data_IF_956443782366
#
_entry.id   IF_956443782366
#
_cell.length_a   1.000
_cell.length_b   1.000
_cell.length_c   1.000
_cell.angle_alpha   90.00
_cell.angle_beta   90.00
_cell.angle_gamma   90.00
#
_symmetry.space_group_name_H-M   'P 1'
#
loop_
_entity.id
_entity.type
_entity.pdbx_description
1 polymer ?
2 non-polymer ?
3 non-polymer ?
4 water ?
#
# COMPACT_ATOMS: atom_id res chain seq x y z
N UNK A 1 -0.11 40.45 12.45
CA UNK A 1 0.18 40.26 11.00
C UNK A 1 0.60 38.83 10.63
N UNK A 2 1.87 38.40 10.79
CA UNK A 2 2.13 37.00 10.52
C UNK A 2 1.33 36.08 11.45
N UNK A 3 1.16 36.39 12.73
CA UNK A 3 0.34 35.49 13.56
C UNK A 3 -1.11 35.50 13.12
N UNK A 4 -1.67 36.60 12.64
CA UNK A 4 -3.05 36.68 12.13
C UNK A 4 -3.22 35.92 10.82
N UNK A 5 -2.22 35.94 9.95
CA UNK A 5 -2.18 35.15 8.75
C UNK A 5 -2.13 33.66 9.18
N UNK A 6 -1.24 33.31 10.10
CA UNK A 6 -1.11 31.93 10.56
C UNK A 6 -2.45 31.47 11.14
N UNK A 7 -3.12 32.31 11.95
CA UNK A 7 -4.40 31.81 12.49
C UNK A 7 -5.43 31.61 11.41
N UNK A 8 -5.53 32.43 10.41
CA UNK A 8 -6.54 32.33 9.37
C UNK A 8 -6.21 31.24 8.36
N UNK A 9 -4.95 30.81 8.29
CA UNK A 9 -4.50 29.87 7.28
C UNK A 9 -4.77 28.42 7.68
N UNK A 10 -4.82 28.13 8.95
CA UNK A 10 -4.83 26.77 9.44
C UNK A 10 -6.21 26.13 9.66
N UNK A 11 -6.28 24.81 9.46
CA UNK A 11 -7.58 24.13 9.64
C UNK A 11 -7.84 23.95 11.11
N UNK A 12 -8.98 23.38 11.52
CA UNK A 12 -9.22 23.15 12.93
C UNK A 12 -9.20 21.70 13.41
N UNK A 13 -9.98 20.80 12.84
CA UNK A 13 -10.07 19.41 13.26
C UNK A 13 -9.00 18.44 12.67
N UNK A 14 -9.12 17.20 13.09
CA UNK A 14 -8.28 16.10 12.68
C UNK A 14 -8.47 15.78 11.20
N UNK A 15 -7.40 15.50 10.46
CA UNK A 15 -7.47 15.01 9.11
C UNK A 15 -8.37 13.76 9.05
N UNK A 16 -9.28 13.88 8.07
CA UNK A 16 -10.27 12.79 7.92
C UNK A 16 -10.22 12.22 6.50
N UNK A 17 -10.31 10.90 6.43
CA UNK A 17 -10.45 10.20 5.15
C UNK A 17 -11.91 10.33 4.74
N UNK A 18 -12.21 10.93 3.60
CA UNK A 18 -13.56 11.18 3.13
C UNK A 18 -13.99 10.45 1.88
N UNK A 19 -13.12 9.71 1.23
CA UNK A 19 -13.43 8.82 0.13
C UNK A 19 -12.24 7.94 -0.10
N UNK A 20 -12.51 6.71 -0.55
CA UNK A 20 -11.51 5.74 -0.93
C UNK A 20 -12.01 5.06 -2.23
N UNK A 21 -11.14 4.91 -3.23
CA UNK A 21 -11.51 4.21 -4.48
C UNK A 21 -10.28 3.40 -4.93
N UNK A 22 -10.39 2.24 -5.56
CA UNK A 22 -9.24 1.41 -5.88
C UNK A 22 -9.35 1.02 -7.37
N UNK A 23 -8.23 0.66 -8.01
CA UNK A 23 -8.27 0.05 -9.34
C UNK A 23 -7.16 -1.01 -9.44
N UNK A 24 -7.19 -1.94 -10.36
CA UNK A 24 -6.26 -2.98 -10.60
C UNK A 24 -6.23 -3.25 -12.10
N UNK A 25 -5.11 -3.68 -12.63
CA UNK A 25 -5.01 -4.03 -14.06
C UNK A 25 -6.04 -5.16 -14.28
N UNK A 26 -6.55 -5.25 -15.48
CA UNK A 26 -7.57 -6.25 -15.80
C UNK A 26 -7.02 -7.68 -15.83
N UNK A 27 -5.73 -7.92 -15.91
CA UNK A 27 -5.30 -9.32 -15.95
C UNK A 27 -5.26 -9.99 -14.59
N UNK A 28 -6.13 -10.96 -14.34
CA UNK A 28 -6.24 -11.78 -13.15
C UNK A 28 -5.36 -13.03 -13.20
N UNK A 29 -4.42 -13.27 -12.33
CA UNK A 29 -3.50 -14.39 -12.35
C UNK A 29 -3.76 -15.30 -11.16
N UNK A 30 -4.24 -16.53 -11.47
CA UNK A 30 -4.59 -17.43 -10.38
C UNK A 30 -3.31 -17.82 -9.65
N UNK A 31 -3.32 -17.97 -8.33
CA UNK A 31 -2.07 -18.31 -7.67
C UNK A 31 -1.80 -19.80 -7.79
N UNK A 32 -2.82 -20.64 -7.84
CA UNK A 32 -2.72 -22.07 -7.80
C UNK A 32 -1.87 -22.64 -8.92
N UNK A 33 -2.08 -22.13 -10.08
CA UNK A 33 -1.39 -22.53 -11.28
C UNK A 33 -0.20 -21.62 -11.58
N UNK A 34 0.14 -20.70 -10.67
CA UNK A 34 1.12 -19.69 -11.01
C UNK A 34 2.54 -20.24 -11.16
N UNK A 35 2.97 -21.18 -10.36
CA UNK A 35 4.29 -21.77 -10.50
C UNK A 35 4.49 -22.46 -11.87
N UNK A 36 3.49 -23.08 -12.45
CA UNK A 36 3.60 -23.62 -13.79
C UNK A 36 3.66 -22.51 -14.80
N UNK A 37 2.82 -21.51 -14.72
CA UNK A 37 2.93 -20.37 -15.66
C UNK A 37 4.30 -19.71 -15.54
N UNK A 38 4.71 -19.39 -14.33
CA UNK A 38 5.92 -18.54 -14.14
C UNK A 38 7.16 -19.34 -14.60
N UNK A 39 7.30 -20.61 -14.19
CA UNK A 39 8.46 -21.39 -14.57
C UNK A 39 8.53 -21.67 -16.06
N UNK A 40 7.36 -21.76 -16.76
CA UNK A 40 7.41 -21.91 -18.20
C UNK A 40 7.68 -20.57 -18.84
N UNK A 41 7.01 -19.49 -18.40
CA UNK A 41 7.25 -18.21 -19.07
C UNK A 41 8.69 -17.73 -18.91
N UNK A 42 9.41 -18.22 -17.90
CA UNK A 42 10.81 -17.79 -17.74
C UNK A 42 11.79 -18.84 -18.22
N UNK A 43 11.32 -19.78 -19.10
CA UNK A 43 12.16 -20.88 -19.55
C UNK A 43 12.94 -21.56 -18.43
N UNK A 44 12.28 -21.82 -17.30
CA UNK A 44 12.97 -22.47 -16.21
C UNK A 44 12.44 -23.84 -15.83
N UNK A 45 11.69 -24.49 -16.69
CA UNK A 45 11.08 -25.78 -16.42
C UNK A 45 12.06 -26.85 -16.05
N UNK A 46 13.29 -26.78 -16.49
CA UNK A 46 14.30 -27.73 -16.13
C UNK A 46 14.63 -27.63 -14.66
N UNK A 47 14.55 -26.48 -14.01
CA UNK A 47 14.82 -26.30 -12.59
C UNK A 47 13.77 -26.91 -11.66
N UNK A 48 13.74 -28.24 -11.59
CA UNK A 48 12.74 -28.94 -10.81
C UNK A 48 12.71 -28.57 -9.33
N UNK A 49 13.85 -28.67 -8.65
CA UNK A 49 13.94 -28.42 -7.22
C UNK A 49 13.38 -27.01 -6.90
N UNK A 50 13.86 -26.05 -7.67
CA UNK A 50 13.47 -24.65 -7.51
C UNK A 50 11.97 -24.50 -7.71
N UNK A 51 11.42 -25.16 -8.73
CA UNK A 51 10.01 -25.05 -9.01
C UNK A 51 9.09 -25.52 -7.88
N UNK A 52 9.51 -26.65 -7.30
CA UNK A 52 8.84 -27.29 -6.19
C UNK A 52 8.84 -26.31 -5.00
N UNK A 53 10.03 -25.76 -4.79
CA UNK A 53 10.22 -24.75 -3.77
C UNK A 53 9.19 -23.63 -4.03
N UNK A 54 9.15 -23.12 -5.27
CA UNK A 54 8.20 -22.04 -5.55
C UNK A 54 6.74 -22.49 -5.37
N UNK A 55 6.37 -23.71 -5.74
CA UNK A 55 4.97 -24.14 -5.55
C UNK A 55 4.63 -24.13 -4.05
N UNK A 56 5.54 -24.53 -3.18
CA UNK A 56 5.30 -24.48 -1.75
C UNK A 56 5.12 -23.02 -1.29
N UNK A 57 5.97 -22.11 -1.66
CA UNK A 57 5.75 -20.69 -1.39
C UNK A 57 4.36 -20.20 -1.88
N UNK A 58 3.94 -20.43 -3.14
CA UNK A 58 2.65 -20.05 -3.63
C UNK A 58 1.53 -20.73 -2.83
N UNK A 59 1.54 -22.05 -2.67
CA UNK A 59 0.57 -22.67 -1.76
C UNK A 59 0.57 -22.09 -0.34
N UNK A 60 1.67 -21.68 0.23
CA UNK A 60 1.67 -21.14 1.61
C UNK A 60 1.32 -19.69 1.73
N UNK A 61 1.30 -19.01 0.62
CA UNK A 61 1.16 -17.57 0.49
C UNK A 61 -0.16 -17.08 0.98
N UNK A 62 -1.25 -17.84 0.89
CA UNK A 62 -2.56 -17.42 1.34
C UNK A 62 -3.12 -16.34 0.43
N UNK A 63 -2.60 -16.36 -0.78
CA UNK A 63 -3.01 -15.50 -1.88
C UNK A 63 -3.71 -16.44 -2.88
N UNK A 64 -4.95 -16.14 -3.25
CA UNK A 64 -5.71 -16.83 -4.23
C UNK A 64 -5.50 -16.29 -5.66
N UNK A 65 -5.31 -15.00 -5.82
CA UNK A 65 -5.03 -14.40 -7.11
C UNK A 65 -4.39 -13.00 -6.98
N UNK A 66 -3.79 -12.54 -8.07
CA UNK A 66 -3.27 -11.17 -8.15
C UNK A 66 -3.54 -10.58 -9.52
N UNK A 67 -3.68 -9.29 -9.64
CA UNK A 67 -3.96 -8.59 -10.86
C UNK A 67 -2.60 -8.08 -11.35
N UNK A 68 -2.31 -8.22 -12.62
CA UNK A 68 -0.97 -7.91 -13.12
C UNK A 68 -1.03 -7.29 -14.51
N UNK A 69 -0.38 -6.16 -14.58
CA UNK A 69 -0.19 -5.45 -15.82
C UNK A 69 0.55 -6.39 -16.79
N UNK A 70 1.55 -7.13 -16.29
CA UNK A 70 2.28 -7.98 -17.18
C UNK A 70 1.44 -9.18 -17.63
N UNK A 71 1.39 -9.43 -18.92
CA UNK A 71 0.62 -10.55 -19.47
C UNK A 71 1.61 -11.52 -20.12
N UNK A 72 1.21 -12.68 -20.62
CA UNK A 72 2.17 -13.53 -21.34
C UNK A 72 2.64 -12.86 -22.64
N UNK A 73 1.78 -12.17 -23.31
CA UNK A 73 2.03 -11.48 -24.55
C UNK A 73 3.05 -10.36 -24.28
N UNK A 74 2.87 -9.54 -23.26
CA UNK A 74 3.98 -8.65 -22.88
C UNK A 74 5.27 -9.36 -22.56
N UNK A 75 5.26 -10.41 -21.79
CA UNK A 75 6.46 -11.19 -21.43
C UNK A 75 7.14 -11.90 -22.59
N UNK A 76 6.46 -12.27 -23.66
CA UNK A 76 7.06 -12.89 -24.85
C UNK A 76 7.75 -11.86 -25.74
N UNK A 77 7.32 -10.59 -25.62
CA UNK A 77 8.03 -9.47 -26.22
C UNK A 77 9.14 -8.89 -25.38
N UNK A 78 9.36 -9.35 -24.15
CA UNK A 78 10.49 -8.84 -23.35
C UNK A 78 11.24 -9.94 -22.68
N UNK A 79 11.93 -10.84 -23.36
CA UNK A 79 12.68 -11.91 -22.73
C UNK A 79 13.67 -11.42 -21.71
N UNK A 80 14.21 -10.20 -21.87
CA UNK A 80 15.17 -9.66 -20.89
C UNK A 80 14.49 -9.46 -19.53
N UNK A 81 13.20 -9.33 -19.50
CA UNK A 81 12.41 -9.17 -18.28
C UNK A 81 12.19 -10.55 -17.68
N UNK A 82 12.23 -11.57 -18.54
CA UNK A 82 11.97 -12.91 -18.07
C UNK A 82 13.20 -13.59 -17.46
N UNK A 83 14.36 -13.05 -17.74
CA UNK A 83 15.59 -13.60 -17.19
C UNK A 83 15.74 -13.17 -15.73
N UNK A 84 16.56 -13.78 -14.89
CA UNK A 84 16.74 -13.27 -13.53
C UNK A 84 17.36 -11.90 -13.55
N UNK A 85 18.41 -11.70 -14.37
CA UNK A 85 19.12 -10.42 -14.34
C UNK A 85 19.62 -10.06 -15.74
N UNK A 86 18.84 -9.42 -16.57
CA UNK A 86 19.29 -8.95 -17.86
C UNK A 86 18.94 -7.46 -17.95
N UNK A 87 19.74 -6.63 -18.65
CA UNK A 87 19.47 -5.23 -18.90
C UNK A 87 18.03 -5.01 -19.37
N UNK A 88 17.25 -4.22 -18.64
CA UNK A 88 15.78 -4.22 -18.98
C UNK A 88 15.05 -3.05 -18.33
N UNK A 89 15.82 -2.15 -17.71
CA UNK A 89 15.19 -0.98 -17.09
C UNK A 89 14.45 -0.07 -18.04
N UNK A 90 14.89 0.14 -19.26
CA UNK A 90 14.23 1.06 -20.21
C UNK A 90 12.89 0.43 -20.61
N UNK A 91 12.95 -0.88 -20.85
CA UNK A 91 11.66 -1.56 -21.11
C UNK A 91 10.74 -1.45 -19.92
N UNK A 92 11.02 -1.81 -18.68
CA UNK A 92 10.19 -1.69 -17.52
C UNK A 92 9.66 -0.26 -17.23
N UNK A 93 10.51 0.76 -17.44
CA UNK A 93 10.25 2.12 -17.20
C UNK A 93 9.16 2.60 -18.21
N UNK A 94 9.30 2.13 -19.43
CA UNK A 94 8.34 2.50 -20.46
C UNK A 94 6.99 1.89 -20.08
N UNK A 95 6.97 0.73 -19.41
CA UNK A 95 5.66 0.19 -19.01
C UNK A 95 5.09 1.02 -17.88
N UNK A 96 5.84 1.20 -16.78
CA UNK A 96 5.32 1.80 -15.57
C UNK A 96 5.22 3.30 -15.58
N UNK A 97 5.94 4.03 -16.45
CA UNK A 97 5.73 5.49 -16.42
C UNK A 97 4.32 5.82 -16.93
N UNK A 98 3.74 4.97 -17.75
CA UNK A 98 2.41 5.06 -18.31
C UNK A 98 1.41 4.34 -17.38
N UNK A 99 1.68 3.10 -17.03
CA UNK A 99 0.71 2.31 -16.24
C UNK A 99 0.43 2.90 -14.88
N UNK A 100 1.37 3.48 -14.19
CA UNK A 100 1.23 4.01 -12.85
C UNK A 100 0.21 5.12 -12.84
N UNK A 101 0.38 6.17 -13.59
CA UNK A 101 -0.62 7.22 -13.67
C UNK A 101 -1.94 6.73 -14.27
N UNK A 102 -1.97 5.91 -15.33
CA UNK A 102 -3.23 5.36 -15.83
C UNK A 102 -4.04 4.60 -14.73
N UNK A 103 -3.49 3.73 -13.95
CA UNK A 103 -4.13 2.99 -12.90
C UNK A 103 -4.51 3.91 -11.72
N UNK A 104 -3.54 4.78 -11.36
CA UNK A 104 -3.82 5.84 -10.42
C UNK A 104 -5.08 6.64 -10.75
N UNK A 105 -5.20 7.02 -12.01
CA UNK A 105 -6.31 7.77 -12.57
C UNK A 105 -7.62 7.03 -12.32
N UNK A 106 -7.66 5.75 -12.59
CA UNK A 106 -8.87 4.96 -12.41
C UNK A 106 -9.35 5.04 -10.96
N UNK A 107 -8.40 4.84 -10.04
CA UNK A 107 -8.69 4.82 -8.61
C UNK A 107 -9.18 6.21 -8.18
N UNK A 108 -8.47 7.24 -8.66
CA UNK A 108 -8.82 8.58 -8.17
C UNK A 108 -10.20 9.05 -8.62
N UNK A 109 -10.60 8.74 -9.85
CA UNK A 109 -11.88 9.11 -10.42
C UNK A 109 -12.98 8.47 -9.54
N UNK A 110 -12.90 7.19 -9.14
CA UNK A 110 -13.83 6.61 -8.19
C UNK A 110 -13.86 7.33 -6.85
N UNK A 111 -12.70 7.60 -6.25
CA UNK A 111 -12.74 8.33 -4.94
C UNK A 111 -13.40 9.72 -5.11
N UNK A 112 -13.01 10.41 -6.18
CA UNK A 112 -13.54 11.74 -6.47
C UNK A 112 -15.06 11.58 -6.65
N UNK A 113 -15.56 10.65 -7.41
CA UNK A 113 -17.01 10.42 -7.50
C UNK A 113 -17.66 10.20 -6.14
N UNK A 114 -17.10 9.34 -5.30
CA UNK A 114 -17.64 9.09 -3.96
C UNK A 114 -17.67 10.38 -3.14
N UNK A 115 -16.64 11.17 -3.24
CA UNK A 115 -16.48 12.42 -2.45
C UNK A 115 -17.60 13.35 -2.88
N UNK A 116 -17.81 13.46 -4.20
CA UNK A 116 -18.94 14.22 -4.69
C UNK A 116 -18.67 15.68 -4.96
N UNK A 117 -17.62 16.26 -4.38
CA UNK A 117 -17.26 17.66 -4.56
C UNK A 117 -16.51 17.93 -5.85
N UNK A 118 -16.54 19.14 -6.36
CA UNK A 118 -15.77 19.57 -7.52
C UNK A 118 -14.27 19.26 -7.39
N UNK A 119 -13.68 18.73 -8.47
CA UNK A 119 -12.32 18.30 -8.43
C UNK A 119 -11.45 19.51 -8.27
N UNK A 120 -11.88 20.71 -8.66
CA UNK A 120 -11.14 21.94 -8.52
C UNK A 120 -10.93 22.39 -7.07
N UNK A 121 -11.59 21.80 -6.10
CA UNK A 121 -11.43 21.94 -4.67
C UNK A 121 -10.28 21.04 -4.19
N UNK A 122 -9.69 20.26 -5.12
CA UNK A 122 -8.53 19.46 -4.68
C UNK A 122 -7.35 20.40 -4.58
N UNK A 123 -6.82 20.64 -3.39
CA UNK A 123 -5.70 21.57 -3.23
C UNK A 123 -4.29 20.98 -3.18
N UNK A 124 -4.14 19.73 -2.90
CA UNK A 124 -2.93 18.97 -2.71
C UNK A 124 -3.04 17.54 -3.26
N UNK A 125 -1.90 17.05 -3.75
CA UNK A 125 -1.93 15.78 -4.44
C UNK A 125 -0.63 15.06 -4.07
N UNK A 126 -0.86 13.90 -3.49
CA UNK A 126 0.27 13.08 -3.08
C UNK A 126 0.21 11.87 -3.99
N UNK A 127 1.30 11.64 -4.73
CA UNK A 127 1.37 10.39 -5.50
C UNK A 127 2.56 9.60 -4.90
N UNK A 128 2.23 8.32 -4.76
CA UNK A 128 3.15 7.40 -4.19
C UNK A 128 3.21 6.13 -5.02
N UNK A 129 4.46 5.79 -5.33
CA UNK A 129 4.69 4.59 -6.13
C UNK A 129 6.07 3.96 -5.87
N UNK A 130 6.20 2.64 -6.05
CA UNK A 130 7.57 2.09 -5.98
C UNK A 130 8.04 1.63 -7.33
N UNK A 131 7.37 1.92 -8.46
CA UNK A 131 7.68 1.36 -9.74
C UNK A 131 7.89 2.49 -10.74
N UNK A 132 9.16 2.61 -11.10
CA UNK A 132 9.45 3.67 -12.04
C UNK A 132 9.68 4.98 -11.31
N UNK A 133 10.43 5.86 -12.00
CA UNK A 133 10.61 7.25 -11.67
C UNK A 133 10.66 8.03 -12.99
N UNK A 134 10.26 9.27 -13.05
CA UNK A 134 10.24 9.99 -14.26
C UNK A 134 10.22 11.49 -13.87
N UNK A 135 10.71 12.34 -14.80
CA UNK A 135 10.49 13.77 -14.60
C UNK A 135 9.86 14.43 -15.80
N UNK A 136 8.87 15.28 -15.72
CA UNK A 136 7.94 15.47 -14.62
C UNK A 136 7.47 14.10 -14.14
N UNK A 137 7.05 13.97 -12.87
CA UNK A 137 6.67 12.64 -12.40
C UNK A 137 5.24 12.22 -12.61
N UNK A 138 4.88 11.07 -11.95
CA UNK A 138 3.49 10.64 -12.02
C UNK A 138 2.49 11.63 -11.41
N UNK A 139 2.92 12.53 -10.53
CA UNK A 139 2.03 13.55 -9.96
C UNK A 139 1.54 14.57 -10.99
N UNK A 140 2.46 14.98 -11.82
CA UNK A 140 2.25 15.81 -12.97
C UNK A 140 1.39 15.05 -13.99
N UNK A 141 1.68 13.80 -14.34
CA UNK A 141 0.84 13.09 -15.29
C UNK A 141 -0.59 12.96 -14.80
N UNK A 142 -0.76 12.69 -13.50
CA UNK A 142 -2.10 12.54 -12.95
C UNK A 142 -2.89 13.85 -12.87
N UNK A 143 -2.19 14.98 -12.63
CA UNK A 143 -2.79 16.29 -12.60
C UNK A 143 -3.45 16.62 -13.95
N UNK A 144 -2.74 16.28 -14.99
CA UNK A 144 -3.07 16.42 -16.39
C UNK A 144 -4.18 15.42 -16.77
N UNK A 145 -3.94 14.15 -16.45
CA UNK A 145 -5.02 13.18 -16.75
C UNK A 145 -6.32 13.55 -16.06
N UNK A 146 -6.31 13.93 -14.78
CA UNK A 146 -7.59 14.18 -14.11
C UNK A 146 -8.22 15.53 -14.40
N UNK A 147 -7.50 16.47 -14.99
CA UNK A 147 -7.97 17.83 -15.16
C UNK A 147 -7.83 18.58 -13.84
N UNK A 148 -7.01 18.27 -12.85
CA UNK A 148 -6.92 18.99 -11.59
C UNK A 148 -6.52 20.44 -11.83
N UNK A 149 -6.68 21.39 -10.91
CA UNK A 149 -6.07 22.71 -11.22
C UNK A 149 -4.55 22.65 -11.32
N UNK A 150 -3.96 23.48 -12.18
CA UNK A 150 -2.52 23.62 -12.40
C UNK A 150 -1.73 24.00 -11.16
N UNK A 151 -2.38 24.67 -10.19
CA UNK A 151 -1.74 25.06 -8.94
C UNK A 151 -1.95 24.03 -7.83
N UNK A 152 -2.44 22.81 -8.18
CA UNK A 152 -2.58 21.85 -7.06
C UNK A 152 -1.19 21.69 -6.42
N UNK A 153 -0.98 21.57 -5.12
CA UNK A 153 0.36 21.38 -4.54
C UNK A 153 0.71 19.89 -4.49
N UNK A 154 1.73 19.52 -5.22
CA UNK A 154 2.19 18.18 -5.48
C UNK A 154 3.32 17.64 -4.61
N UNK A 155 3.16 16.35 -4.25
CA UNK A 155 4.05 15.61 -3.41
C UNK A 155 4.36 14.28 -4.11
N UNK A 156 5.49 14.17 -4.78
CA UNK A 156 5.79 13.00 -5.59
C UNK A 156 6.64 12.09 -4.75
N UNK A 157 6.11 10.97 -4.22
CA UNK A 157 6.92 10.10 -3.40
C UNK A 157 7.40 8.89 -4.19
N UNK A 158 8.58 8.89 -4.76
CA UNK A 158 9.11 7.82 -5.57
C UNK A 158 9.93 6.84 -4.77
N UNK A 159 9.97 5.59 -5.17
CA UNK A 159 10.81 4.55 -4.58
C UNK A 159 10.88 4.42 -3.07
N UNK A 160 9.75 4.41 -2.45
CA UNK A 160 9.51 4.37 -1.04
C UNK A 160 9.45 2.95 -0.49
N UNK A 161 8.73 2.06 -1.19
CA UNK A 161 8.67 0.70 -0.75
C UNK A 161 7.39 0.52 0.06
N UNK A 162 7.28 -0.77 0.76
CA UNK A 162 6.13 -1.36 1.27
C UNK A 162 5.45 -0.68 2.47
N UNK A 163 6.17 0.15 3.22
CA UNK A 163 5.58 0.88 4.28
C UNK A 163 4.88 2.18 3.75
N UNK A 164 5.05 2.49 2.38
CA UNK A 164 4.54 3.81 2.19
C UNK A 164 3.03 4.18 2.17
N UNK A 165 2.17 3.19 2.44
CA UNK A 165 0.76 3.38 2.66
C UNK A 165 0.59 4.16 3.99
N UNK A 166 1.42 3.89 4.97
CA UNK A 166 1.43 4.66 6.21
C UNK A 166 2.10 6.01 6.00
N UNK A 167 3.18 6.12 5.24
CA UNK A 167 3.77 7.45 4.93
C UNK A 167 2.83 8.49 4.34
N UNK A 168 2.04 8.07 3.32
CA UNK A 168 1.13 8.92 2.60
C UNK A 168 0.04 9.47 3.51
N UNK A 169 -0.41 8.63 4.45
CA UNK A 169 -1.32 9.04 5.47
C UNK A 169 -0.67 10.02 6.45
N UNK A 170 0.60 9.69 6.78
CA UNK A 170 1.25 10.58 7.75
C UNK A 170 1.37 11.93 7.07
N UNK A 171 1.75 11.93 5.80
CA UNK A 171 1.93 13.19 5.08
C UNK A 171 0.60 13.93 4.96
N UNK A 172 -0.44 13.32 4.43
CA UNK A 172 -1.78 13.83 4.25
C UNK A 172 -2.34 14.45 5.52
N UNK A 173 -2.02 13.85 6.68
CA UNK A 173 -2.52 14.40 7.95
C UNK A 173 -2.03 15.85 8.10
N UNK A 174 -0.72 16.05 8.05
CA UNK A 174 -0.17 17.38 8.25
C UNK A 174 -0.58 18.32 7.11
N UNK A 175 -0.76 17.83 5.89
CA UNK A 175 -1.21 18.82 4.90
C UNK A 175 -2.66 19.23 5.24
N UNK A 176 -3.58 18.28 5.54
CA UNK A 176 -4.96 18.65 5.75
C UNK A 176 -5.18 19.53 6.99
N UNK A 177 -4.44 19.28 8.06
CA UNK A 177 -4.61 19.91 9.33
C UNK A 177 -4.04 21.31 9.48
N UNK A 178 -3.11 21.70 8.65
CA UNK A 178 -2.40 22.93 8.75
C UNK A 178 -2.94 23.95 7.74
N UNK A 179 -3.78 23.53 6.79
CA UNK A 179 -4.29 24.33 5.73
C UNK A 179 -5.84 24.26 5.68
N UNK A 180 -6.45 25.38 5.96
CA UNK A 180 -7.86 25.61 6.04
C UNK A 180 -8.50 25.30 4.70
N UNK A 181 -9.49 24.42 4.60
CA UNK A 181 -10.04 24.16 3.26
C UNK A 181 -9.29 23.11 2.45
N UNK A 182 -8.02 22.83 2.82
CA UNK A 182 -7.26 21.88 1.98
C UNK A 182 -7.96 20.54 1.92
N UNK A 183 -7.94 19.87 0.78
CA UNK A 183 -8.53 18.62 0.40
C UNK A 183 -7.43 17.90 -0.35
N UNK A 184 -6.99 16.77 0.23
CA UNK A 184 -5.84 16.13 -0.35
C UNK A 184 -6.24 14.91 -1.18
N UNK A 185 -5.79 14.83 -2.43
CA UNK A 185 -6.02 13.60 -3.16
C UNK A 185 -4.74 12.76 -2.94
N UNK A 186 -4.92 11.53 -2.45
CA UNK A 186 -3.75 10.67 -2.17
C UNK A 186 -3.80 9.50 -3.16
N UNK A 187 -2.83 9.27 -4.03
CA UNK A 187 -2.88 8.13 -4.94
C UNK A 187 -1.66 7.21 -4.76
N UNK A 188 -1.92 5.93 -4.43
CA UNK A 188 -0.79 4.99 -4.29
C UNK A 188 -0.98 3.97 -5.42
N UNK A 189 -0.05 3.82 -6.32
CA UNK A 189 -0.21 3.09 -7.53
C UNK A 189 1.05 2.23 -7.68
N UNK A 190 0.86 0.92 -7.64
CA UNK A 190 2.04 0.04 -7.67
C UNK A 190 1.91 -1.01 -8.75
N UNK A 191 2.88 -0.98 -9.72
CA UNK A 191 2.94 -1.95 -10.77
C UNK A 191 4.24 -2.76 -10.67
N UNK A 192 4.26 -4.06 -10.62
CA UNK A 192 5.33 -4.97 -10.40
C UNK A 192 6.12 -5.38 -11.63
N UNK A 193 5.78 -4.92 -12.82
CA UNK A 193 6.47 -4.90 -14.05
C UNK A 193 7.92 -4.44 -13.83
N UNK A 194 8.25 -3.59 -12.92
CA UNK A 194 9.58 -3.12 -12.58
C UNK A 194 10.31 -4.19 -11.77
N UNK A 195 9.58 -5.06 -11.05
CA UNK A 195 10.25 -6.08 -10.28
C UNK A 195 10.16 -7.48 -10.87
N UNK A 196 9.23 -7.78 -11.71
CA UNK A 196 9.17 -9.17 -12.23
C UNK A 196 10.54 -9.58 -12.81
N UNK A 197 10.98 -10.81 -12.55
CA UNK A 197 12.20 -11.34 -13.07
C UNK A 197 12.12 -12.87 -12.90
N UNK A 198 12.92 -13.57 -13.67
CA UNK A 198 13.05 -15.02 -13.64
C UNK A 198 13.67 -15.49 -12.33
N UNK A 199 13.57 -16.81 -12.13
CA UNK A 199 14.02 -17.43 -10.89
C UNK A 199 15.47 -17.80 -10.87
N UNK A 200 16.08 -17.77 -9.69
CA UNK A 200 17.48 -18.26 -9.56
C UNK A 200 17.57 -18.91 -8.19
N UNK A 201 18.06 -20.14 -8.19
CA UNK A 201 18.19 -20.95 -7.00
C UNK A 201 19.18 -20.41 -5.99
N UNK A 202 20.02 -19.44 -6.24
CA UNK A 202 20.85 -18.86 -5.18
C UNK A 202 20.25 -17.52 -4.78
N UNK A 203 19.02 -17.19 -5.19
CA UNK A 203 18.37 -15.91 -4.79
C UNK A 203 16.90 -16.15 -4.49
N UNK A 204 16.61 -17.00 -3.52
CA UNK A 204 15.31 -17.40 -3.06
C UNK A 204 14.47 -16.27 -2.49
N UNK A 205 15.15 -15.32 -1.85
CA UNK A 205 14.55 -14.06 -1.41
C UNK A 205 13.91 -13.36 -2.59
N UNK A 206 14.61 -13.30 -3.73
CA UNK A 206 14.02 -12.72 -4.91
C UNK A 206 12.84 -13.60 -5.31
N UNK A 207 12.93 -14.90 -5.19
CA UNK A 207 11.79 -15.76 -5.55
C UNK A 207 10.56 -15.51 -4.69
N UNK A 208 10.72 -15.28 -3.38
CA UNK A 208 9.56 -14.93 -2.52
C UNK A 208 8.79 -13.73 -3.05
N UNK A 209 9.51 -12.66 -3.44
CA UNK A 209 8.84 -11.49 -4.06
C UNK A 209 7.99 -11.84 -5.24
N UNK A 210 8.41 -12.79 -6.09
CA UNK A 210 7.63 -13.31 -7.23
C UNK A 210 6.37 -14.10 -6.85
N UNK A 211 6.35 -14.70 -5.63
CA UNK A 211 5.09 -15.33 -5.20
C UNK A 211 4.12 -14.27 -4.65
N UNK A 212 4.65 -13.20 -4.00
CA UNK A 212 3.76 -12.33 -3.24
C UNK A 212 3.25 -11.03 -3.81
N UNK A 213 4.04 -10.38 -4.66
CA UNK A 213 3.68 -9.07 -5.14
C UNK A 213 2.67 -9.06 -6.26
N UNK A 214 1.74 -8.08 -6.17
CA UNK A 214 0.69 -7.88 -7.15
C UNK A 214 0.41 -6.40 -7.37
N UNK A 215 -0.38 -6.08 -8.39
CA UNK A 215 -0.56 -4.68 -8.73
C UNK A 215 -1.82 -4.01 -8.25
N UNK A 216 -1.79 -2.68 -8.11
CA UNK A 216 -3.07 -2.02 -7.83
C UNK A 216 -2.83 -0.58 -7.37
N UNK A 217 -3.91 0.20 -7.47
CA UNK A 217 -3.88 1.58 -7.00
C UNK A 217 -5.03 1.82 -6.00
N UNK A 218 -4.81 2.74 -5.07
CA UNK A 218 -5.92 3.24 -4.25
C UNK A 218 -5.79 4.76 -4.17
N UNK A 219 -6.93 5.46 -4.00
CA UNK A 219 -6.94 6.90 -3.91
C UNK A 219 -7.84 7.27 -2.72
N UNK A 220 -7.50 8.31 -2.02
CA UNK A 220 -8.27 8.81 -0.90
C UNK A 220 -8.46 10.31 -1.18
N UNK A 221 -9.44 10.87 -0.51
CA UNK A 221 -9.59 12.33 -0.41
C UNK A 221 -9.45 12.56 1.12
N UNK A 222 -8.53 13.38 1.52
CA UNK A 222 -8.26 13.60 2.94
C UNK A 222 -8.49 15.09 3.20
N UNK A 223 -9.14 15.39 4.33
CA UNK A 223 -9.42 16.78 4.62
C UNK A 223 -9.72 16.95 6.12
N UNK A 224 -9.49 18.15 6.65
CA UNK A 224 -10.04 18.43 7.98
C UNK A 224 -11.31 19.29 7.76
N UNK A 225 -12.09 19.45 8.85
CA UNK A 225 -13.32 20.24 8.90
C UNK A 225 -14.30 19.87 7.78
N UNK A 226 -14.72 18.60 7.76
CA UNK A 226 -15.66 18.15 6.74
C UNK A 226 -16.94 18.96 6.66
N UNK A 227 -17.60 19.20 5.52
CA UNK A 227 -18.87 19.98 5.63
C UNK A 227 -20.06 19.06 5.87
N UNK A 228 -20.65 19.17 7.07
CA UNK A 228 -21.48 18.11 7.63
C UNK A 228 -22.61 17.80 6.66
N UNK A 229 -22.93 16.52 6.42
CA UNK A 229 -24.04 16.26 5.51
C UNK A 229 -23.75 16.70 4.08
N UNK A 230 -22.52 16.89 3.66
CA UNK A 230 -22.11 17.18 2.31
C UNK A 230 -20.92 16.25 1.98
N UNK A 231 -20.00 16.18 2.94
CA UNK A 231 -18.84 15.31 2.91
C UNK A 231 -19.08 14.25 3.97
N UNK A 232 -18.61 13.02 3.81
CA UNK A 232 -18.90 11.96 4.76
C UNK A 232 -17.62 11.28 5.26
N UNK A 233 -17.16 11.67 6.45
CA UNK A 233 -15.98 11.08 7.09
C UNK A 233 -16.04 9.56 7.06
N UNK A 234 -14.94 8.88 6.89
CA UNK A 234 -14.87 7.41 7.03
C UNK A 234 -13.99 6.99 8.19
N UNK A 235 -12.81 7.62 8.31
CA UNK A 235 -11.89 7.35 9.42
C UNK A 235 -11.28 8.69 9.84
N UNK A 236 -10.80 8.85 11.08
CA UNK A 236 -10.09 10.05 11.44
C UNK A 236 -8.69 9.59 11.88
N UNK A 237 -7.73 10.40 11.47
CA UNK A 237 -6.31 10.19 11.80
C UNK A 237 -6.03 11.05 13.02
N UNK A 238 -5.37 10.41 14.00
CA UNK A 238 -5.14 11.13 15.26
C UNK A 238 -3.67 11.40 15.53
N UNK A 239 -2.86 10.40 15.17
CA UNK A 239 -1.48 10.34 15.54
C UNK A 239 -0.71 9.43 14.57
N UNK A 240 0.56 9.74 14.36
CA UNK A 240 1.35 8.83 13.51
C UNK A 240 2.73 8.69 14.13
N UNK A 241 3.51 7.73 13.66
CA UNK A 241 4.91 7.59 13.97
C UNK A 241 5.55 6.81 12.82
N UNK A 242 6.86 6.89 12.71
CA UNK A 242 7.67 6.12 11.81
C UNK A 242 8.93 5.72 12.59
N UNK A 243 9.38 4.47 12.49
CA UNK A 243 10.56 4.08 13.21
C UNK A 243 11.35 2.99 12.49
N UNK A 244 12.60 2.82 12.87
CA UNK A 244 13.47 1.80 12.25
C UNK A 244 13.79 0.78 13.35
N UNK A 245 13.43 -0.47 13.13
CA UNK A 245 13.63 -1.54 14.09
C UNK A 245 15.14 -1.74 14.29
N UNK A 246 15.54 -2.01 15.53
CA UNK A 246 16.94 -2.30 15.82
C UNK A 246 17.30 -3.64 15.19
N UNK A 247 18.60 -3.84 14.90
CA UNK A 247 19.12 -5.09 14.37
C UNK A 247 18.40 -5.49 13.08
N UNK A 248 18.12 -4.56 12.15
CA UNK A 248 17.40 -4.99 10.94
C UNK A 248 18.07 -4.50 9.66
N UNK A 249 19.32 -4.11 9.84
CA UNK A 249 20.03 -3.58 8.69
C UNK A 249 20.00 -4.63 7.59
N UNK A 250 19.51 -4.16 6.43
CA UNK A 250 19.33 -4.97 5.23
C UNK A 250 18.16 -5.92 5.27
N UNK A 251 17.21 -5.96 6.17
CA UNK A 251 16.08 -6.86 6.13
C UNK A 251 15.27 -6.83 4.83
N UNK A 252 15.01 -5.66 4.25
CA UNK A 252 14.28 -5.53 3.01
C UNK A 252 14.96 -4.45 2.19
N UNK A 253 15.80 -4.80 1.25
CA UNK A 253 16.55 -3.79 0.46
C UNK A 253 16.01 -3.90 -0.98
N UNK A 254 16.04 -2.85 -1.76
CA UNK A 254 15.58 -2.93 -3.15
C UNK A 254 16.34 -1.92 -3.98
N UNK A 255 17.07 -2.33 -5.00
CA UNK A 255 17.95 -1.42 -5.76
C UNK A 255 17.38 -1.27 -7.18
N UNK A 256 17.29 -0.06 -7.70
CA UNK A 256 16.85 0.12 -9.07
C UNK A 256 18.12 0.15 -9.95
N UNK A 257 18.28 -0.86 -10.76
CA UNK A 257 19.48 -1.07 -11.56
C UNK A 257 19.10 -1.05 -13.03
N UNK A 258 20.05 -1.31 -13.92
CA UNK A 258 19.81 -1.49 -15.34
C UNK A 258 18.96 -2.74 -15.62
N UNK A 259 19.00 -3.72 -14.70
CA UNK A 259 18.19 -4.91 -14.80
C UNK A 259 16.86 -4.82 -14.01
N UNK A 260 16.49 -3.58 -13.66
CA UNK A 260 15.20 -3.39 -12.98
C UNK A 260 15.34 -3.25 -11.48
N UNK A 261 14.23 -3.40 -10.76
CA UNK A 261 14.20 -3.23 -9.33
C UNK A 261 14.44 -4.63 -8.72
N UNK A 262 15.49 -4.77 -7.90
CA UNK A 262 15.67 -6.14 -7.35
C UNK A 262 15.37 -6.03 -5.85
N UNK A 263 14.84 -7.05 -5.21
CA UNK A 263 14.59 -7.07 -3.78
C UNK A 263 15.41 -8.17 -3.15
N UNK A 264 16.01 -7.99 -1.98
CA UNK A 264 16.88 -8.85 -1.23
C UNK A 264 16.45 -8.93 0.24
N UNK A 265 16.26 -10.10 0.82
CA UNK A 265 15.81 -10.22 2.21
C UNK A 265 16.99 -10.77 3.02
N UNK A 266 17.55 -9.92 3.90
CA UNK A 266 18.79 -10.39 4.52
C UNK A 266 18.68 -10.73 5.99
N UNK A 267 17.52 -10.61 6.61
CA UNK A 267 17.31 -10.85 8.02
C UNK A 267 16.01 -11.66 8.19
N UNK A 268 15.39 -11.68 9.34
CA UNK A 268 14.10 -12.38 9.45
C UNK A 268 12.97 -11.34 9.61
N UNK A 269 12.36 -10.89 8.53
CA UNK A 269 11.32 -9.85 8.51
C UNK A 269 10.15 -10.17 9.44
N UNK A 270 9.55 -11.36 9.31
CA UNK A 270 8.47 -11.76 10.22
C UNK A 270 8.87 -11.71 11.67
N UNK A 271 10.10 -12.15 12.02
CA UNK A 271 10.53 -12.10 13.41
C UNK A 271 10.94 -10.70 13.81
N UNK A 272 11.52 -9.90 12.87
CA UNK A 272 11.74 -8.49 13.28
C UNK A 272 10.46 -7.70 13.51
N UNK A 273 9.50 -7.82 12.55
CA UNK A 273 8.21 -7.19 12.80
C UNK A 273 7.52 -7.61 14.11
N UNK A 274 7.48 -8.91 14.37
CA UNK A 274 6.80 -9.41 15.57
C UNK A 274 7.42 -8.86 16.82
N UNK A 275 8.72 -9.03 16.99
CA UNK A 275 9.55 -8.52 18.03
C UNK A 275 9.44 -7.02 18.34
N UNK A 276 9.13 -6.22 17.33
CA UNK A 276 9.07 -4.77 17.51
C UNK A 276 7.65 -4.24 17.55
N UNK A 277 6.62 -5.06 17.26
CA UNK A 277 5.30 -4.48 17.07
C UNK A 277 4.72 -3.93 18.39
N UNK A 278 5.02 -4.60 19.49
CA UNK A 278 4.54 -4.24 20.81
C UNK A 278 5.02 -2.83 21.20
N UNK A 279 6.35 -2.64 20.94
CA UNK A 279 6.92 -1.31 21.13
C UNK A 279 6.11 -0.24 20.40
N UNK A 280 5.81 -0.43 19.09
CA UNK A 280 5.06 0.50 18.29
C UNK A 280 3.68 0.78 18.90
N UNK A 281 3.04 -0.31 19.24
CA UNK A 281 1.72 -0.28 19.84
C UNK A 281 1.77 0.50 21.17
N UNK A 282 2.76 0.23 22.04
CA UNK A 282 2.70 1.02 23.30
C UNK A 282 2.93 2.48 23.04
N UNK A 283 3.80 2.89 22.13
CA UNK A 283 4.10 4.28 21.84
C UNK A 283 2.86 4.94 21.31
N UNK A 284 1.96 4.25 20.61
CA UNK A 284 0.76 4.77 20.03
C UNK A 284 -0.37 4.82 21.07
N UNK A 285 -0.64 3.73 21.76
CA UNK A 285 -1.85 3.66 22.53
C UNK A 285 -1.77 3.85 24.03
N UNK A 286 -0.53 3.83 24.56
CA UNK A 286 -0.38 4.16 25.96
C UNK A 286 -0.87 5.53 26.37
N UNK A 287 -0.78 6.58 25.55
CA UNK A 287 -1.32 7.90 25.88
C UNK A 287 -2.83 7.94 25.69
N UNK A 288 -3.41 6.85 25.20
CA UNK A 288 -4.84 6.76 24.96
C UNK A 288 -5.47 5.89 26.03
N UNK A 289 -4.58 5.42 26.92
CA UNK A 289 -4.98 4.56 28.02
C UNK A 289 -5.40 3.22 27.44
N UNK A 290 -5.06 2.82 26.20
CA UNK A 290 -5.51 1.48 25.85
C UNK A 290 -4.34 0.49 25.76
N UNK A 291 -4.51 -0.68 26.39
CA UNK A 291 -3.52 -1.73 26.42
C UNK A 291 -4.03 -3.06 25.87
N UNK A 292 -5.29 -3.18 25.58
CA UNK A 292 -5.86 -4.44 25.08
C UNK A 292 -5.95 -4.30 23.55
N UNK A 293 -5.02 -4.95 22.86
CA UNK A 293 -4.97 -4.90 21.40
C UNK A 293 -6.02 -5.72 20.68
N UNK A 294 -6.91 -6.43 21.40
CA UNK A 294 -8.07 -6.97 20.70
C UNK A 294 -9.22 -5.98 20.77
N UNK A 295 -9.10 -4.85 21.46
CA UNK A 295 -10.17 -3.86 21.52
C UNK A 295 -10.09 -2.71 20.50
N UNK A 296 -9.13 -2.74 19.59
CA UNK A 296 -9.02 -1.76 18.54
C UNK A 296 -9.15 -2.44 17.19
N UNK A 297 -9.43 -1.73 16.11
CA UNK A 297 -9.51 -2.40 14.81
C UNK A 297 -8.13 -2.35 14.14
N UNK A 298 -7.81 -3.39 13.38
CA UNK A 298 -6.46 -3.54 12.88
C UNK A 298 -6.39 -3.33 11.37
N UNK A 299 -5.24 -2.80 10.92
CA UNK A 299 -4.88 -2.79 9.51
C UNK A 299 -3.38 -3.06 9.47
N UNK A 300 -2.93 -4.10 8.76
CA UNK A 300 -1.48 -4.38 8.77
C UNK A 300 -0.92 -4.62 7.40
N UNK A 301 0.14 -3.93 6.93
CA UNK A 301 0.59 -4.35 5.57
C UNK A 301 0.87 -5.85 5.51
N UNK A 302 0.21 -6.60 4.66
CA UNK A 302 0.39 -8.08 4.63
C UNK A 302 1.59 -8.46 3.76
N UNK A 303 2.82 -8.19 4.21
CA UNK A 303 4.02 -8.38 3.40
C UNK A 303 4.27 -9.85 3.06
N UNK A 304 3.66 -10.78 3.72
CA UNK A 304 3.16 -12.06 3.27
C UNK A 304 2.39 -12.53 4.51
N UNK A 305 1.89 -13.75 4.56
CA UNK A 305 1.19 -14.24 5.73
C UNK A 305 1.97 -14.48 7.02
N UNK A 306 3.26 -14.80 6.92
CA UNK A 306 4.07 -15.08 8.11
C UNK A 306 4.16 -13.84 8.98
N UNK A 307 4.33 -12.63 8.45
CA UNK A 307 4.30 -11.38 9.23
C UNK A 307 3.00 -11.39 10.06
N UNK A 308 1.85 -11.47 9.40
CA UNK A 308 0.56 -11.53 10.09
C UNK A 308 0.48 -12.62 11.14
N UNK A 309 0.89 -13.85 10.80
CA UNK A 309 0.73 -14.91 11.78
C UNK A 309 1.66 -14.69 12.99
N UNK A 310 2.86 -14.23 12.69
CA UNK A 310 3.80 -14.05 13.82
C UNK A 310 3.33 -12.81 14.60
N UNK A 311 2.78 -11.76 13.99
CA UNK A 311 2.25 -10.69 14.86
C UNK A 311 1.04 -11.21 15.68
N UNK A 312 0.10 -11.93 15.04
CA UNK A 312 -1.05 -12.40 15.81
C UNK A 312 -0.68 -13.30 17.01
N UNK A 313 0.22 -14.25 16.78
CA UNK A 313 0.76 -15.11 17.83
C UNK A 313 1.40 -14.28 18.94
N UNK A 314 2.30 -13.35 18.56
CA UNK A 314 3.00 -12.55 19.56
C UNK A 314 2.05 -11.91 20.54
N UNK A 315 1.07 -11.17 19.99
CA UNK A 315 0.14 -10.44 20.85
C UNK A 315 -1.06 -11.21 21.34
N UNK A 316 -1.34 -12.43 20.94
CA UNK A 316 -2.58 -13.12 21.19
C UNK A 316 -3.78 -12.32 20.64
N UNK A 317 -3.70 -11.95 19.34
CA UNK A 317 -4.87 -11.25 18.78
C UNK A 317 -5.87 -12.36 18.39
N UNK A 318 -7.17 -12.13 18.58
CA UNK A 318 -8.10 -13.11 18.02
C UNK A 318 -7.91 -13.20 16.51
N UNK A 319 -8.16 -14.40 15.97
CA UNK A 319 -8.04 -14.70 14.54
C UNK A 319 -8.73 -13.70 13.64
N UNK A 320 -9.91 -13.28 14.08
CA UNK A 320 -10.71 -12.30 13.41
C UNK A 320 -10.00 -10.94 13.32
N UNK A 321 -9.04 -10.53 14.12
CA UNK A 321 -8.52 -9.17 13.95
C UNK A 321 -8.00 -8.90 12.54
N UNK A 322 -7.32 -9.87 11.96
CA UNK A 322 -6.63 -9.77 10.70
C UNK A 322 -7.60 -10.16 9.56
N UNK A 323 -8.91 -10.21 9.82
CA UNK A 323 -9.76 -10.66 8.70
C UNK A 323 -9.66 -9.77 7.47
N UNK A 324 -9.81 -8.44 7.59
CA UNK A 324 -9.84 -7.59 6.42
C UNK A 324 -8.51 -7.65 5.74
N UNK A 325 -7.42 -7.64 6.50
CA UNK A 325 -6.08 -7.62 5.93
C UNK A 325 -5.84 -8.87 5.07
N UNK A 326 -6.28 -9.99 5.61
CA UNK A 326 -6.11 -11.29 4.96
C UNK A 326 -7.06 -11.45 3.76
N UNK A 327 -8.21 -10.78 3.81
CA UNK A 327 -9.16 -10.83 2.68
C UNK A 327 -8.53 -10.05 1.52
N UNK A 328 -7.86 -8.94 1.83
CA UNK A 328 -7.14 -8.23 0.78
C UNK A 328 -5.93 -9.07 0.32
N UNK A 329 -5.09 -9.62 1.19
CA UNK A 329 -4.02 -10.49 0.76
C UNK A 329 -4.55 -11.58 -0.17
N UNK A 330 -5.65 -12.26 0.26
CA UNK A 330 -6.24 -13.29 -0.56
C UNK A 330 -6.60 -12.87 -1.97
N UNK A 331 -7.21 -11.67 -2.10
CA UNK A 331 -7.77 -11.28 -3.40
C UNK A 331 -6.83 -10.52 -4.34
N UNK A 332 -5.77 -9.91 -3.85
CA UNK A 332 -4.90 -9.03 -4.59
C UNK A 332 -3.40 -9.29 -4.37
N UNK A 333 -3.05 -10.01 -3.31
CA UNK A 333 -1.62 -10.23 -3.03
C UNK A 333 -1.15 -8.94 -2.30
N UNK A 334 0.15 -8.77 -2.14
CA UNK A 334 0.73 -7.62 -1.46
C UNK A 334 0.95 -6.51 -2.46
N UNK A 335 0.18 -5.42 -2.42
CA UNK A 335 0.31 -4.40 -3.47
C UNK A 335 1.21 -3.26 -3.04
N UNK A 336 2.20 -3.55 -2.22
CA UNK A 336 3.11 -2.52 -1.73
C UNK A 336 2.33 -1.38 -1.15
N UNK A 337 2.61 -0.12 -1.49
CA UNK A 337 2.02 1.01 -0.74
C UNK A 337 0.52 0.98 -0.78
N UNK A 338 -0.09 0.52 -1.89
CA UNK A 338 -1.54 0.61 -2.01
C UNK A 338 -2.28 -0.34 -1.03
N UNK A 339 -1.65 -1.41 -0.62
CA UNK A 339 -2.21 -2.52 0.09
C UNK A 339 -3.03 -2.20 1.33
N UNK A 340 -2.46 -1.41 2.22
CA UNK A 340 -3.17 -0.96 3.47
C UNK A 340 -4.38 -0.07 3.17
N UNK A 341 -4.42 0.60 2.05
CA UNK A 341 -5.52 1.47 1.62
C UNK A 341 -6.67 0.62 1.12
N UNK A 342 -6.37 -0.48 0.46
CA UNK A 342 -7.41 -1.44 0.06
C UNK A 342 -7.98 -2.04 1.35
N UNK A 343 -7.13 -2.23 2.37
CA UNK A 343 -7.65 -2.79 3.63
C UNK A 343 -8.56 -1.86 4.37
N UNK A 344 -8.34 -0.55 4.30
CA UNK A 344 -9.29 0.42 4.90
C UNK A 344 -10.57 0.32 4.12
N UNK A 345 -10.42 0.28 2.77
CA UNK A 345 -11.66 0.19 1.97
C UNK A 345 -12.48 -1.05 2.39
N UNK A 346 -11.83 -2.20 2.45
CA UNK A 346 -12.37 -3.51 2.73
C UNK A 346 -13.01 -3.48 4.13
N UNK A 347 -12.31 -2.88 5.10
CA UNK A 347 -12.93 -2.80 6.43
C UNK A 347 -14.18 -1.89 6.48
N UNK A 348 -14.12 -0.71 5.89
CA UNK A 348 -15.29 0.17 6.08
C UNK A 348 -16.50 -0.39 5.31
N UNK A 349 -16.28 -0.92 4.12
CA UNK A 349 -17.40 -1.50 3.34
C UNK A 349 -18.07 -2.66 4.07
N UNK A 350 -17.28 -3.51 4.76
CA UNK A 350 -17.77 -4.68 5.44
C UNK A 350 -18.55 -4.37 6.72
N UNK A 351 -18.00 -3.39 7.46
CA UNK A 351 -18.71 -2.88 8.61
C UNK A 351 -20.03 -2.22 8.17
N UNK A 352 -20.06 -1.41 7.15
CA UNK A 352 -21.28 -0.74 6.69
C UNK A 352 -22.25 -1.81 6.17
N UNK A 353 -21.79 -2.61 5.19
CA UNK A 353 -22.63 -3.67 4.68
C UNK A 353 -23.21 -4.51 5.81
N UNK A 354 -22.52 -4.99 6.81
CA UNK A 354 -23.02 -5.83 7.87
C UNK A 354 -23.73 -5.10 9.03
N UNK A 355 -24.16 -3.87 8.94
CA UNK A 355 -24.85 -3.16 9.97
C UNK A 355 -24.09 -2.93 11.26
N UNK A 356 -22.77 -2.75 11.27
CA UNK A 356 -22.01 -2.57 12.53
C UNK A 356 -22.10 -1.11 12.97
N UNK A 357 -21.72 -0.74 14.19
CA UNK A 357 -21.94 0.64 14.58
C UNK A 357 -20.86 1.60 14.10
N UNK A 358 -19.66 1.17 13.68
CA UNK A 358 -18.69 2.14 13.21
C UNK A 358 -18.09 1.68 11.90
N UNK A 359 -17.22 2.43 11.26
CA UNK A 359 -16.59 1.89 10.04
C UNK A 359 -15.36 1.07 10.40
N UNK A 360 -15.03 1.02 11.68
CA UNK A 360 -13.90 0.37 12.31
C UNK A 360 -14.32 -0.94 12.96
N UNK A 361 -15.16 -1.70 12.26
CA UNK A 361 -15.67 -2.97 12.76
C UNK A 361 -16.49 -2.77 14.03
N UNK A 362 -17.11 -1.65 14.32
CA UNK A 362 -17.94 -1.55 15.56
C UNK A 362 -17.11 -0.92 16.67
N UNK A 363 -15.79 -0.77 16.40
CA UNK A 363 -14.91 -0.33 17.50
C UNK A 363 -14.57 1.12 17.28
N UNK A 364 -14.10 1.80 18.31
CA UNK A 364 -13.72 3.19 18.17
C UNK A 364 -12.35 3.51 17.60
N UNK A 365 -11.27 3.02 18.16
CA UNK A 365 -9.89 3.26 17.90
C UNK A 365 -9.24 2.17 17.09
N UNK A 366 -8.37 2.55 16.17
CA UNK A 366 -7.77 1.57 15.27
C UNK A 366 -6.31 1.90 14.99
N UNK A 367 -5.67 0.84 14.43
CA UNK A 367 -4.26 1.11 14.12
C UNK A 367 -4.00 0.67 12.68
N UNK A 368 -3.19 1.40 11.96
CA UNK A 368 -2.67 0.92 10.67
C UNK A 368 -1.14 0.88 10.67
N UNK A 369 -0.57 -0.25 10.27
CA UNK A 369 0.84 -0.50 10.13
C UNK A 369 1.31 -0.63 8.66
N UNK A 370 2.42 -0.03 8.35
CA UNK A 370 3.22 -0.07 7.15
C UNK A 370 4.57 -0.68 7.53
N UNK A 371 5.01 -1.72 6.85
CA UNK A 371 6.29 -2.38 7.10
C UNK A 371 7.11 -2.35 5.84
N UNK A 372 8.43 -2.18 5.89
CA UNK A 372 9.20 -2.11 4.64
C UNK A 372 10.65 -1.84 4.88
N UNK A 373 11.37 -1.47 3.82
CA UNK A 373 12.83 -1.24 3.95
C UNK A 373 13.23 -0.39 5.12
N UNK A 374 14.28 -0.76 5.82
CA UNK A 374 14.87 0.15 6.86
C UNK A 374 15.36 -0.92 7.87
N UNK A 375 14.79 -1.87 8.58
CA UNK A 375 13.43 -2.26 8.56
C UNK A 375 12.60 -1.14 9.24
N UNK A 376 11.70 -0.58 8.44
CA UNK A 376 10.84 0.55 8.83
C UNK A 376 9.46 0.11 9.25
N UNK A 377 8.95 0.71 10.33
CA UNK A 377 7.56 0.52 10.73
C UNK A 377 6.84 1.88 10.73
N UNK A 378 5.73 1.96 9.97
CA UNK A 378 4.94 3.20 9.95
C UNK A 378 3.68 2.90 10.82
N UNK A 379 3.39 3.75 11.78
CA UNK A 379 2.16 3.56 12.57
C UNK A 379 1.20 4.73 12.39
N UNK A 380 -0.07 4.52 12.06
CA UNK A 380 -1.07 5.57 12.04
C UNK A 380 -2.18 5.23 13.06
N UNK A 381 -2.50 6.20 13.93
CA UNK A 381 -3.61 5.96 14.85
C UNK A 381 -4.89 6.53 14.26
N UNK A 382 -5.90 5.64 14.21
CA UNK A 382 -7.19 5.97 13.66
C UNK A 382 -8.33 5.90 14.68
N UNK A 383 -9.31 6.76 14.30
CA UNK A 383 -10.58 6.61 15.06
C UNK A 383 -11.64 6.38 13.98
N UNK A 384 -12.55 5.47 14.25
CA UNK A 384 -13.62 5.16 13.34
C UNK A 384 -14.69 6.25 13.30
N UNK A 385 -15.71 6.03 12.47
CA UNK A 385 -16.79 7.05 12.43
C UNK A 385 -18.11 6.37 12.61
N UNK A 386 -19.04 7.00 13.31
CA UNK A 386 -20.29 6.33 13.69
C UNK A 386 -21.05 6.13 12.37
N UNK A 387 -21.59 4.98 12.30
CA UNK A 387 -22.39 4.46 11.24
C UNK A 387 -21.73 3.99 9.98
X LIG B 1 3.72 39.20 14.06
X LIG B 1 2.70 38.09 14.28
X LIG B 1 5.08 38.63 14.27
X LIG B 1 3.33 40.25 15.05
X LIG B 1 3.57 39.68 12.65
X LIG C 1 16.08 -18.13 2.56
X LIG C 1 15.69 -19.29 1.94
X LIG C 1 14.49 -19.73 1.71
X LIG C 1 13.54 -18.86 2.16
X LIG C 1 13.78 -17.66 2.79
X LIG C 1 15.12 -17.27 3.01
X LIG C 1 15.50 -16.13 3.60
X LIG C 1 12.57 -17.08 3.12
X LIG C 1 11.63 -17.94 2.70
X LIG C 1 12.16 -19.06 2.12
X LIG C 1 11.50 -20.20 1.53
X LIG C 1 11.90 -21.55 2.04
X LIG C 1 13.02 -22.14 1.38
X LIG C 1 10.60 -22.37 1.91
X LIG C 1 10.70 -23.46 0.94
X LIG C 1 10.74 -24.99 1.38
X LIG C 1 11.89 -25.59 0.48
X LIG C 1 9.49 -25.71 1.40
X LIG C 1 11.47 -25.27 2.61
X LIG C 1 9.47 -21.41 1.46
X LIG C 1 10.14 -20.17 1.77
X LIG C 1 8.15 -21.56 2.19
X LIG C 1 8.23 -22.04 3.51
X LIG C 1 7.17 -22.54 4.60
X LIG C 1 6.96 -24.01 4.49
X LIG C 1 7.82 -22.26 5.93
X LIG C 1 5.88 -21.65 4.50
X LIG C 1 5.43 -20.22 5.11
X LIG C 1 4.33 -20.36 6.10
X LIG C 1 6.52 -19.51 5.80
X LIG C 1 4.86 -19.36 4.02
X LIG C 1 5.80 -17.54 2.77
X LIG C 1 5.78 -19.08 2.97
X LIG C 1 4.52 -17.12 2.02
X LIG C 1 6.96 -17.17 1.81
X LIG C 1 6.19 -17.00 4.18
X LIG C 1 7.47 -17.40 4.33
X LIG C 1 6.23 -15.45 4.14
X LIG C 1 5.13 -14.87 4.39
X LIG C 1 7.44 -14.96 3.82
X LIG C 1 7.37 -13.44 3.73
X LIG C 1 8.25 -12.68 4.69
X LIG C 1 8.72 -11.40 4.05
X LIG C 1 9.80 -10.92 4.34
X LIG C 1 8.01 -10.70 3.17
X LIG C 1 8.75 -9.44 2.72
X LIG C 1 8.45 -8.95 1.31
X LIG C 1 9.93 -8.50 0.39
#
# INVERSE_FOLDING_TARGET
SVSEIRKAQRAEGPATILAIGTANPANCVEQSTYPDFYFKITNSEHKTELKEKFQRMCDKSMIKRRYMYLTEEILKENPNVCEYMAPSLDARQDMVVVEVPRLGKEAAVKAIKEWGQPKSKITHLIVCTTSGVDMPGADYQLTKLLGLRPYVKRYMMYQQGCFAGGTVLRLAKDLAENNKGARVLVVCSEVTAVTFRGPSDTHLDSLVGQALFGDGAAALIVGSDPVPEIEKPIFEMVWTAQTIAPDSEGAIDGHLREAGLTFHLLKDVPGIVSKNITKALVEAFEPLGISDYNSIFWIAHPGGPAILDQVEQKLALKPEKMNATREVLSEYGAMSSACVLFILDEMRKKSTQNGLKTTGEGLEWGVLFGFGPGLTIETVVLRSVAI
SO4 S O1 O2 O3 O4
COA N1A C2A N3A C4A C5A C6A N6A N7A C8A N9A C1B C2B O2B C3B O3B P3B O7A O8A O9A C4B O4B C5B O5B P1A O1A O2A O3A P2A O4A O5A O6A CBP CCP CDP CEP CAP OAP C9P O9P N8P C7P C6P C5P O5P N4P C3P C2P S1P
#
